data_IF_254754494633
#
_entry.id   IF_254754494633
#
_cell.length_a   1.000
_cell.length_b   1.000
_cell.length_c   1.000
_cell.angle_alpha   90.00
_cell.angle_beta   90.00
_cell.angle_gamma   90.00
#
_symmetry.space_group_name_H-M   'P 1'
#
loop_
_entity.id
_entity.type
_entity.pdbx_description
1 polymer ?
#
# COMPACT_ATOMS: atom_id res chain seq x y z
N UNK A 1 35.85 -5.27 -26.06
CA UNK A 1 34.56 -6.33 -26.28
C UNK A 1 33.51 -5.37 -25.82
N UNK A 2 33.82 -4.25 -24.60
CA UNK A 2 32.66 -4.20 -24.09
C UNK A 2 31.70 -3.06 -24.73
N UNK A 3 32.42 -2.25 -25.70
CA UNK A 3 31.44 -0.73 -25.92
C UNK A 3 30.77 -0.97 -26.74
N UNK A 4 30.34 -2.29 -27.72
CA UNK A 4 29.22 -2.53 -27.98
C UNK A 4 27.91 -2.66 -26.75
N UNK A 5 28.14 -2.60 -25.77
CA UNK A 5 27.06 -3.48 -24.86
C UNK A 5 26.62 -1.61 -24.14
N UNK A 6 27.14 -0.78 -24.19
CA UNK A 6 26.79 0.39 -23.96
C UNK A 6 26.04 1.11 -25.17
N UNK A 7 25.88 0.83 -26.29
CA UNK A 7 24.82 1.40 -27.63
C UNK A 7 23.61 0.35 -27.32
N UNK A 8 23.56 -0.68 -26.62
CA UNK A 8 22.02 -1.42 -26.24
C UNK A 8 21.06 -0.84 -25.20
N UNK A 9 22.00 0.46 -23.99
CA UNK A 9 21.16 0.86 -22.88
C UNK A 9 20.59 2.31 -24.04
N UNK A 10 19.39 1.73 -24.19
CA UNK A 10 18.33 2.95 -24.67
C UNK A 10 18.21 3.82 -23.45
N UNK A 11 18.38 5.21 -23.65
CA UNK A 11 18.04 6.25 -22.59
C UNK A 11 16.61 5.37 -21.66
N UNK A 12 17.14 5.20 -20.28
CA UNK A 12 15.66 4.54 -19.57
C UNK A 12 14.41 5.86 -20.30
N UNK A 13 13.68 5.42 -21.24
CA UNK A 13 12.19 6.07 -21.36
C UNK A 13 11.59 7.09 -20.27
N UNK A 14 11.62 7.48 -19.72
CA UNK A 14 10.25 7.93 -18.53
C UNK A 14 9.04 7.36 -19.04
N UNK A 15 8.46 6.95 -18.48
CA UNK A 15 7.20 6.18 -18.45
C UNK A 15 5.95 7.12 -18.01
N UNK A 16 4.77 7.06 -18.38
CA UNK A 16 4.01 8.01 -18.03
C UNK A 16 2.91 7.02 -16.72
N UNK A 17 3.15 7.79 -15.51
CA UNK A 17 2.50 6.90 -13.90
C UNK A 17 1.62 7.50 -13.88
N UNK A 18 0.31 6.73 -13.48
CA UNK A 18 -1.12 6.78 -12.83
C UNK A 18 -0.68 6.61 -11.51
N UNK A 19 -0.78 7.87 -10.33
CA UNK A 19 -0.70 7.15 -8.85
C UNK A 19 -2.28 7.45 -8.45
N UNK A 20 -2.53 6.35 -7.37
CA UNK A 20 -3.48 6.22 -6.74
C UNK A 20 -3.37 5.85 -5.11
N UNK A 21 -2.66 7.19 -4.53
CA UNK A 21 -2.22 7.04 -3.54
C UNK A 21 -3.20 6.68 -1.86
N UNK A 22 -2.63 6.33 -0.81
CA UNK A 22 -3.48 6.28 0.43
C UNK A 22 -2.88 8.11 1.23
N UNK A 23 -4.14 8.66 1.75
CA UNK A 23 -3.52 9.89 3.04
C UNK A 23 -3.46 9.96 3.60
N UNK A 24 -2.66 10.50 4.66
CA UNK A 24 -2.08 10.85 5.68
C UNK A 24 -0.28 10.14 5.46
N UNK A 25 -0.06 9.84 6.38
CA UNK A 25 1.64 9.19 6.38
C UNK A 25 2.53 8.48 5.41
N UNK A 26 1.06 7.98 4.53
CA UNK A 26 1.68 7.15 3.52
C UNK A 26 1.81 8.42 2.18
N UNK A 27 0.91 8.80 1.91
CA UNK A 27 0.68 9.92 0.88
C UNK A 27 2.42 10.75 0.91
N UNK A 28 3.01 11.18 2.57
CA UNK A 28 4.15 11.86 2.65
C UNK A 28 5.48 11.40 2.47
N UNK A 29 5.48 10.12 2.27
CA UNK A 29 6.20 9.08 1.97
C UNK A 29 6.39 8.77 0.56
N UNK A 30 5.09 8.94 0.03
CA UNK A 30 5.15 8.26 -1.55
C UNK A 30 5.42 9.81 -2.51
N UNK A 31 5.24 10.98 -1.77
CA UNK A 31 5.24 12.18 -2.60
C UNK A 31 6.91 12.30 -2.27
N UNK A 32 8.26 11.92 -1.64
CA UNK A 32 9.11 12.29 -1.92
C UNK A 32 9.60 11.16 -3.05
N UNK A 33 9.01 9.78 -3.15
CA UNK A 33 9.60 9.06 -4.29
C UNK A 33 8.75 9.69 -5.69
N UNK A 34 7.67 10.32 -5.61
CA UNK A 34 6.94 10.71 -6.58
C UNK A 34 8.26 12.18 -7.76
N UNK A 35 8.61 12.93 -6.52
CA UNK A 35 9.56 14.23 -6.95
C UNK A 35 10.78 13.53 -7.61
N UNK A 36 11.00 12.28 -6.70
CA UNK A 36 12.61 12.09 -7.36
C UNK A 36 12.27 11.40 -8.85
N UNK A 37 10.85 10.80 -9.23
CA UNK A 37 10.84 9.84 -10.43
C UNK A 37 10.24 11.03 -11.61
N UNK A 38 9.41 12.34 -11.16
CA UNK A 38 9.31 13.39 -11.92
C UNK A 38 10.77 14.62 -12.43
N UNK A 39 11.62 13.97 -11.74
CA UNK A 39 12.93 14.70 -11.72
C UNK A 39 13.72 14.11 -12.58
N UNK A 40 13.63 12.39 -13.31
CA UNK A 40 14.08 11.55 -14.03
C UNK A 40 13.10 11.84 -15.27
N UNK A 41 12.21 12.50 -15.57
CA UNK A 41 11.63 13.01 -16.56
C UNK A 41 9.94 11.97 -16.50
N UNK A 42 9.43 11.21 -15.42
CA UNK A 42 8.25 10.45 -15.76
C UNK A 42 7.50 11.65 -15.74
N UNK A 43 6.29 11.39 -16.44
CA UNK A 43 5.12 12.48 -16.79
C UNK A 43 4.09 11.66 -15.55
N UNK A 44 3.88 12.13 -14.13
CA UNK A 44 2.82 11.77 -13.62
C UNK A 44 1.78 12.36 -12.80
N UNK A 45 0.66 11.58 -13.40
CA UNK A 45 -0.75 11.72 -12.97
C UNK A 45 -1.25 11.19 -11.06
N UNK A 46 -1.52 12.32 -10.58
CA UNK A 46 -2.45 11.90 -9.56
C UNK A 46 -3.65 11.95 -9.29
N UNK A 47 -4.25 10.72 -8.71
CA UNK A 47 -5.37 10.64 -8.62
C UNK A 47 -6.41 10.82 -7.18
N UNK A 48 -6.87 11.60 -7.18
CA UNK A 48 -7.32 11.51 -5.37
C UNK A 48 -9.07 11.79 -5.24
N UNK A 49 -9.31 11.66 -4.28
CA UNK A 49 -10.53 12.12 -3.68
C UNK A 49 -10.72 13.71 -3.91
N UNK A 50 -12.34 14.17 -4.16
CA UNK A 50 -12.43 15.45 -3.64
C UNK A 50 -12.16 15.59 -1.88
N UNK A 51 -12.73 15.05 -1.79
CA UNK A 51 -11.99 15.23 -0.18
C UNK A 51 -10.46 14.91 0.57
N UNK A 52 -10.12 15.39 -0.20
CA UNK A 52 -8.64 15.13 0.06
C UNK A 52 -7.94 15.87 1.28
N UNK A 53 -7.22 15.35 2.15
CA UNK A 53 -6.13 15.71 3.19
C UNK A 53 -4.79 16.52 3.20
N UNK A 54 -3.78 15.34 2.50
CA UNK A 54 -2.29 16.25 2.16
C UNK A 54 -2.43 15.91 1.17
N UNK A 55 -3.26 15.81 0.02
CA UNK A 55 -2.77 15.63 -1.41
C UNK A 55 -3.22 17.26 -1.65
N UNK A 56 -2.38 17.61 -2.58
CA UNK A 56 -2.54 19.27 -3.22
C UNK A 56 -2.12 19.16 -4.36
N UNK A 57 -2.42 20.41 -4.95
CA UNK A 57 -1.46 20.74 -6.46
C UNK A 57 0.29 20.49 -6.40
N UNK A 58 0.98 20.36 -7.17
CA UNK A 58 2.50 20.26 -7.07
C UNK A 58 3.03 20.64 -8.68
N UNK A 59 4.31 21.19 -9.44
CA UNK A 59 4.74 21.17 -9.90
C UNK A 59 5.31 19.92 -10.04
N UNK A 60 4.92 19.08 -9.79
CA UNK A 60 6.03 17.62 -9.83
C UNK A 60 4.87 16.38 -10.63
N UNK A 61 3.09 17.00 -10.58
CA UNK A 61 2.49 15.74 -11.36
C UNK A 61 1.50 16.79 -11.62
N UNK A 62 0.23 16.29 -12.31
CA UNK A 62 -0.64 16.74 -12.88
C UNK A 62 -1.58 16.14 -11.37
N UNK A 63 -2.36 16.95 -11.00
CA UNK A 63 -3.39 16.36 -10.24
C UNK A 63 -4.84 16.34 -10.67
N UNK A 64 -5.49 15.12 -10.36
CA UNK A 64 -7.32 14.81 -11.11
C UNK A 64 -7.57 14.23 -9.30
N UNK A 65 -8.70 14.80 -9.67
CA UNK A 65 -9.94 14.90 -8.67
C UNK A 65 -11.26 13.88 -9.12
N UNK A 66 -12.09 13.34 -8.25
CA UNK A 66 -13.17 12.47 -8.23
C UNK A 66 -14.11 12.84 -7.28
N UNK A 67 -15.34 12.78 -6.95
CA UNK A 67 -16.28 13.26 -6.43
C UNK A 67 -16.81 12.06 -5.21
N UNK A 68 -16.59 12.22 -4.14
CA UNK A 68 -16.49 10.84 -2.86
C UNK A 68 -17.95 11.48 -1.93
N UNK A 69 -18.92 10.52 -1.54
CA UNK A 69 -19.91 10.58 -1.06
C UNK A 69 -19.27 11.38 0.89
N UNK A 70 -18.37 10.80 1.32
CA UNK A 70 -18.00 10.97 2.70
C UNK A 70 -17.26 12.23 2.72
N UNK A 71 -17.32 13.12 3.52
CA UNK A 71 -16.66 14.42 4.53
C UNK A 71 -15.39 14.34 4.63
N UNK A 72 -14.49 15.25 3.87
CA UNK A 72 -13.09 15.17 4.87
C UNK A 72 -13.53 15.22 6.15
N UNK A 73 -13.70 15.64 7.08
CA UNK A 73 -13.83 15.58 8.26
C UNK A 73 -13.94 14.42 8.78
N UNK A 74 -14.52 13.82 8.13
CA UNK A 74 -14.86 12.03 8.42
C UNK A 74 -13.90 11.05 8.22
N UNK A 75 -13.18 11.67 7.35
CA UNK A 75 -11.72 10.82 6.86
C UNK A 75 -10.97 11.19 7.23
N UNK A 76 -10.58 12.70 8.20
CA UNK A 76 -9.27 12.78 9.17
C UNK A 76 -9.53 12.56 10.44
N UNK A 77 -11.12 12.21 10.78
CA UNK A 77 -11.42 11.55 12.12
C UNK A 77 -10.67 10.25 12.45
N UNK A 78 -10.86 9.17 10.89
CA UNK A 78 -11.17 8.13 10.95
C UNK A 78 -8.97 7.91 11.15
N UNK A 79 -8.62 8.40 10.41
CA UNK A 79 -6.64 8.34 10.36
C UNK A 79 -6.38 8.91 11.10
N UNK A 80 -6.95 10.11 12.22
CA UNK A 80 -6.31 10.88 13.06
C UNK A 80 -7.02 9.79 14.83
N UNK A 81 -7.85 8.85 14.70
CA UNK A 81 -8.15 8.15 15.60
C UNK A 81 -7.19 6.68 15.39
N UNK A 82 -6.04 6.45 14.28
CA UNK A 82 -5.55 5.38 13.94
C UNK A 82 -4.61 5.17 15.21
N UNK A 83 -4.24 6.65 15.27
CA UNK A 83 -2.34 6.36 16.15
C UNK A 83 -2.47 6.13 17.64
N UNK A 84 -3.43 6.65 18.36
CA UNK A 84 -3.76 6.47 19.61
C UNK A 84 -4.23 4.94 20.34
N UNK A 85 -4.77 4.22 19.29
CA UNK A 85 -5.11 2.75 19.67
C UNK A 85 -4.31 1.94 19.57
N UNK A 86 -2.81 2.42 18.12
CA UNK A 86 -1.76 1.48 18.81
C UNK A 86 -1.23 1.52 20.02
N UNK A 87 -1.30 2.06 20.60
CA UNK A 87 -0.44 2.72 22.10
C UNK A 87 -1.51 2.09 22.70
N UNK A 88 -2.64 1.71 22.84
CA UNK A 88 -3.43 1.40 23.66
C UNK A 88 -2.96 0.33 24.90
N UNK A 89 -3.28 0.26 26.39
CA UNK A 89 -2.69 -0.25 27.31
C UNK A 89 -4.23 -1.50 27.77
N UNK A 90 -5.32 -1.16 26.80
CA UNK A 90 -6.16 -2.12 26.49
C UNK A 90 -6.28 -3.61 27.01
N UNK A 91 -6.84 -4.48 27.85
CA UNK A 91 -6.95 -5.69 28.07
C UNK A 91 -7.42 -6.50 26.88
N UNK A 92 -6.36 -7.36 25.98
CA UNK A 92 -6.53 -7.83 24.72
C UNK A 92 -7.91 -8.59 24.06
N UNK A 93 -8.97 -8.69 24.98
CA UNK A 93 -10.49 -8.72 24.60
C UNK A 93 -10.99 -7.64 23.90
N UNK A 94 -10.49 -6.21 24.91
CA UNK A 94 -11.01 -5.14 24.56
C UNK A 94 -10.78 -4.17 23.48
N UNK A 95 -9.17 -4.52 23.65
CA UNK A 95 -8.05 -4.03 22.36
C UNK A 95 -8.71 -4.83 20.60
N UNK A 96 -8.78 -6.21 20.51
CA UNK A 96 -9.41 -7.20 19.77
C UNK A 96 -11.36 -6.52 19.61
N UNK A 97 -11.94 -6.50 20.20
CA UNK A 97 -13.18 -5.79 20.07
C UNK A 97 -12.99 -4.19 19.26
N UNK A 98 -11.64 -3.40 19.75
CA UNK A 98 -12.21 -1.70 19.72
C UNK A 98 -11.30 -2.23 17.51
N UNK A 99 -10.14 -2.92 17.32
CA UNK A 99 -9.80 -3.20 16.29
C UNK A 99 -11.01 -3.68 15.38
N UNK A 100 -11.32 -4.33 15.63
CA UNK A 100 -12.64 -5.03 14.70
C UNK A 100 -13.85 -3.89 14.36
N UNK A 101 -14.12 -3.06 15.01
CA UNK A 101 -14.85 -1.98 14.83
C UNK A 101 -14.29 -1.09 14.21
N UNK A 102 -12.80 -0.81 14.32
CA UNK A 102 -11.91 -0.08 13.28
C UNK A 102 -12.02 -0.35 12.03
N UNK A 103 -11.91 -1.59 11.92
CA UNK A 103 -11.94 -2.32 10.68
C UNK A 103 -13.00 -2.38 9.75
N UNK A 104 -14.05 -2.16 10.71
CA UNK A 104 -15.24 -1.73 9.80
C UNK A 104 -15.85 -1.06 9.28
N UNK A 105 -15.53 0.36 10.36
CA UNK A 105 -15.66 1.66 9.85
C UNK A 105 -14.37 1.98 9.00
N UNK A 106 -13.53 1.37 8.73
CA UNK A 106 -12.20 1.96 7.80
C UNK A 106 -12.56 1.51 6.78
N UNK A 107 -12.95 0.23 6.14
CA UNK A 107 -13.09 -0.47 5.49
C UNK A 107 -14.52 0.15 4.49
N UNK A 108 -15.30 0.19 5.63
CA UNK A 108 -16.70 0.99 4.77
C UNK A 108 -16.03 2.34 4.02
N UNK A 109 -15.55 3.06 4.97
CA UNK A 109 -15.01 4.55 4.38
C UNK A 109 -14.27 4.21 3.23
N UNK A 110 -12.73 3.49 3.02
CA UNK A 110 -12.59 3.32 1.90
C UNK A 110 -12.63 2.17 0.96
N UNK A 111 -13.62 1.60 1.28
CA UNK A 111 -14.47 0.96 -0.04
C UNK A 111 -15.77 1.90 -0.26
N UNK A 112 -16.18 2.96 0.26
CA UNK A 112 -17.09 3.68 -0.75
C UNK A 112 -15.73 4.84 -1.52
N UNK A 113 -15.28 5.29 -1.23
CA UNK A 113 -14.80 5.87 -1.71
C UNK A 113 -13.68 5.16 -3.05
N UNK A 114 -13.86 4.11 -2.98
CA UNK A 114 -12.93 3.12 -4.19
C UNK A 114 -13.94 2.82 -4.83
N UNK A 115 -15.39 2.61 -4.36
CA UNK A 115 -16.38 2.16 -5.04
C UNK A 115 -16.92 3.51 -6.05
N UNK A 116 -16.67 4.76 -5.64
CA UNK A 116 -16.65 6.16 -6.28
C UNK A 116 -15.63 6.92 -7.54
N UNK A 117 -14.61 6.09 -7.63
CA UNK A 117 -13.81 5.88 -8.08
C UNK A 117 -13.84 5.02 -9.45
N UNK A 118 -14.20 3.33 -9.07
CA UNK A 118 -14.40 2.40 -9.97
C UNK A 118 -15.41 3.05 -11.07
N UNK A 119 -16.61 3.26 -10.24
CA UNK A 119 -17.52 3.49 -11.27
C UNK A 119 -17.62 5.38 -11.55
N UNK A 120 -16.93 5.52 -11.92
CA UNK A 120 -16.69 7.29 -12.14
C UNK A 120 -16.12 6.88 -13.47
N UNK A 121 -17.48 7.00 -14.79
CA UNK A 121 -17.35 6.85 -16.33
C UNK A 121 -16.43 7.62 -16.64
N UNK A 122 -15.96 9.42 -16.52
CA UNK A 122 -15.21 9.97 -17.25
C UNK A 122 -13.71 9.83 -16.66
N UNK A 123 -13.61 9.31 -15.24
CA UNK A 123 -12.34 8.53 -14.79
C UNK A 123 -11.89 8.01 -15.53
N UNK A 124 -12.62 6.98 -15.46
CA UNK A 124 -12.20 5.32 -16.07
C UNK A 124 -11.79 5.65 -17.44
N UNK A 125 -12.81 6.32 -18.51
CA UNK A 125 -12.64 6.61 -20.04
C UNK A 125 -11.02 7.53 -19.65
N UNK A 126 -11.12 7.92 -19.02
CA UNK A 126 -9.31 9.23 -18.84
C UNK A 126 -8.20 8.24 -18.80
N UNK A 127 -8.51 7.08 -17.66
CA UNK A 127 -7.58 6.12 -17.42
C UNK A 127 -7.33 5.64 -18.91
N UNK A 128 -8.54 4.29 -19.19
CA UNK A 128 -8.45 4.09 -20.67
C UNK A 128 -7.57 5.00 -21.95
N UNK A 129 -8.16 6.11 -21.94
CA UNK A 129 -7.32 6.82 -23.43
C UNK A 129 -5.99 7.01 -22.80
N UNK A 130 -5.86 7.86 -22.11
CA UNK A 130 -4.32 7.99 -21.74
C UNK A 130 -2.99 7.13 -21.62
N UNK A 131 -3.48 5.83 -21.90
CA UNK A 131 -2.17 4.61 -22.24
C UNK A 131 -1.07 4.63 -20.95
N UNK A 132 -1.41 4.26 -19.62
CA UNK A 132 -0.29 4.69 -18.60
C UNK A 132 0.67 3.25 -18.60
N UNK A 133 1.57 3.64 -19.03
CA UNK A 133 2.78 2.84 -18.69
C UNK A 133 2.86 1.77 -17.41
N UNK A 134 2.70 2.64 -16.01
CA UNK A 134 2.16 1.44 -14.68
C UNK A 134 1.57 2.07 -13.55
N UNK A 135 0.37 1.85 -12.66
CA UNK A 135 -0.05 2.13 -11.79
C UNK A 135 0.81 2.36 -11.02
N UNK A 136 1.27 3.53 -10.10
CA UNK A 136 1.62 3.43 -8.92
C UNK A 136 1.00 3.73 -7.43
N UNK A 137 1.04 2.37 -6.59
CA UNK A 137 -0.36 2.54 -5.82
C UNK A 137 0.04 1.80 -4.46
N UNK A 138 -0.82 2.74 -3.29
CA UNK A 138 -0.56 1.92 -1.81
C UNK A 138 -1.72 0.74 -1.42
N UNK A 139 -0.81 -0.33 -1.64
CA UNK A 139 -1.79 -1.51 -1.53
C UNK A 139 -2.95 -1.79 -0.56
N UNK A 140 -2.37 -0.64 0.17
CA UNK A 140 -3.49 -0.88 1.51
C UNK A 140 -5.14 -0.76 1.26
N UNK A 141 -5.18 0.50 -0.32
CA UNK A 141 -6.01 0.67 -0.47
C UNK A 141 -6.06 -0.31 -1.67
N UNK A 142 -7.35 -1.24 -2.19
CA UNK A 142 -6.99 -2.23 -3.36
C UNK A 142 -7.52 -1.55 -4.96
N UNK A 143 -8.22 -0.41 -4.65
CA UNK A 143 -8.71 0.49 -6.03
C UNK A 143 -7.77 0.20 -7.27
N UNK A 144 -6.44 1.11 -6.96
CA UNK A 144 -5.35 0.69 -7.82
C UNK A 144 -4.79 -0.40 -8.79
N UNK A 145 -5.39 -1.58 -7.61
CA UNK A 145 -4.62 -2.32 -8.16
C UNK A 145 -6.16 -2.88 -8.55
N UNK A 146 -7.55 -2.98 -8.50
CA UNK A 146 -8.64 -2.94 -9.16
C UNK A 146 -8.24 -2.60 -10.78
N UNK A 147 -8.26 -1.15 -10.87
CA UNK A 147 -8.14 -0.83 -12.10
C UNK A 147 -6.85 -1.33 -12.89
N UNK A 148 -5.24 -1.39 -12.30
CA UNK A 148 -5.08 -2.28 -13.01
C UNK A 148 -4.98 -3.44 -13.77
N UNK A 149 -5.44 -4.65 -12.68
CA UNK A 149 -6.27 -5.53 -13.68
C UNK A 149 -7.29 -5.50 -14.35
N UNK A 150 -8.33 -4.17 -14.52
CA UNK A 150 -9.28 -4.22 -15.45
C UNK A 150 -8.44 -3.99 -16.55
N UNK A 151 -7.72 -2.65 -16.62
CA UNK A 151 -6.77 -2.45 -18.14
C UNK A 151 -5.55 -3.02 -18.22
N UNK A 152 -5.29 -4.47 -17.43
CA UNK A 152 -4.04 -5.24 -17.96
C UNK A 152 -3.06 -3.89 -18.29
N UNK A 153 -2.69 -3.19 -16.79
CA UNK A 153 -1.65 -2.02 -16.51
C UNK A 153 -1.18 -2.73 -15.61
N UNK A 154 0.33 -2.79 -15.76
CA UNK A 154 1.34 -3.93 -14.72
C UNK A 154 1.35 -1.99 -13.57
N UNK A 155 1.38 -2.88 -12.31
CA UNK A 155 1.23 -2.29 -10.68
C UNK A 155 2.40 -2.38 -10.04
N UNK A 156 2.76 -1.23 -9.20
CA UNK A 156 3.85 -0.91 -8.73
C UNK A 156 3.34 -0.69 -7.39
N UNK A 157 3.61 -1.40 -6.32
CA UNK A 157 2.77 -1.24 -4.96
C UNK A 157 4.21 -0.49 -3.82
N UNK A 158 3.54 0.33 -3.31
CA UNK A 158 4.37 1.10 -2.41
C UNK A 158 3.94 1.10 -0.86
N UNK A 159 4.78 0.35 -0.35
CA UNK A 159 3.77 0.19 1.32
C UNK A 159 4.86 -0.64 2.58
N UNK A 160 5.08 -0.03 3.49
CA UNK A 160 5.46 -1.35 4.94
C UNK A 160 5.81 -2.36 4.12
N UNK A 161 4.07 -2.56 4.81
CA UNK A 161 3.55 -4.47 4.96
C UNK A 161 1.94 -3.88 4.85
N UNK A 162 1.36 -4.84 4.35
CA UNK A 162 -0.57 -4.81 4.80
C UNK A 162 -0.81 -5.70 5.49
N UNK A 163 -1.59 -5.01 6.62
CA UNK A 163 -2.10 -6.18 7.30
C UNK A 163 -2.15 -7.34 7.35
N UNK A 164 -1.90 -8.47 8.66
CA UNK A 164 -2.13 -9.63 8.47
C UNK A 164 -0.77 -10.55 6.99
N UNK A 165 -0.10 -9.62 6.70
CA UNK A 165 0.73 -10.41 5.60
C UNK A 165 0.48 -10.80 4.48
N UNK A 166 -0.68 -10.23 4.17
CA UNK A 166 -1.08 -10.29 2.93
C UNK A 166 -0.59 -10.12 1.28
N UNK A 167 0.64 -8.97 1.71
CA UNK A 167 1.53 -8.23 0.58
C UNK A 167 2.61 -9.73 0.51
N UNK A 168 3.27 -10.55 1.91
CA UNK A 168 4.03 -11.88 1.49
C UNK A 168 3.43 -13.05 0.90
N UNK A 169 1.59 -13.19 1.62
CA UNK A 169 1.13 -14.11 0.74
C UNK A 169 0.87 -13.98 -0.83
N UNK A 170 0.69 -12.82 -0.84
CA UNK A 170 0.15 -12.46 -2.07
C UNK A 170 1.20 -12.16 -3.53
N UNK A 171 2.89 -11.99 -2.63
CA UNK A 171 4.31 -12.04 -3.36
C UNK A 171 4.17 -13.63 -3.36
N UNK A 172 3.87 -14.64 -2.96
CA UNK A 172 4.32 -15.83 -2.26
C UNK A 172 5.38 -16.11 -1.24
N UNK A 173 5.78 -15.47 -0.84
CA UNK A 173 6.51 -15.55 -0.07
C UNK A 173 6.62 -16.38 1.21
N UNK A 174 7.42 -17.15 1.92
CA UNK A 174 7.07 -17.63 3.15
C UNK A 174 6.90 -16.97 4.40
N UNK A 175 5.90 -17.25 5.05
CA UNK A 175 5.68 -16.16 6.26
C UNK A 175 5.59 -17.00 7.36
N UNK A 176 6.38 -17.81 7.66
CA UNK A 176 6.97 -18.91 9.23
C UNK A 176 6.94 -17.51 10.80
N UNK A 177 5.77 -18.31 10.78
CA UNK A 177 5.76 -17.50 12.40
C UNK A 177 6.50 -18.19 13.34
N UNK A 178 7.21 -19.38 12.91
CA UNK A 178 8.42 -19.81 13.94
C UNK A 178 9.20 -18.87 14.42
N UNK A 179 9.67 -17.50 13.88
CA UNK A 179 11.09 -16.86 13.68
C UNK A 179 10.33 -15.52 12.79
N UNK A 180 9.54 -15.49 12.68
CA UNK A 180 9.25 -14.08 12.16
C UNK A 180 8.12 -13.53 12.93
N UNK A 181 8.41 -12.42 14.06
CA UNK A 181 7.27 -11.82 14.56
C UNK A 181 6.22 -10.80 14.18
N UNK A 182 5.11 -11.40 14.67
CA UNK A 182 3.60 -10.27 14.39
C UNK A 182 3.90 -9.07 14.59
N UNK A 183 3.25 -8.03 13.78
CA UNK A 183 3.45 -6.81 13.61
C UNK A 183 2.85 -6.20 15.10
N UNK A 184 3.28 -5.57 15.62
CA UNK A 184 2.75 -5.18 17.27
C UNK A 184 2.36 -6.35 18.43
N UNK A 185 3.49 -7.69 18.28
CA UNK A 185 3.80 -7.89 18.73
C UNK A 185 4.37 -8.05 20.15
N UNK A 186 5.70 -7.13 19.86
CA UNK A 186 6.50 -6.90 21.02
C UNK A 186 7.44 -7.86 20.63
N UNK A 187 7.73 -9.11 20.14
CA UNK A 187 8.68 -10.15 19.63
C UNK A 187 9.33 -9.24 18.80
N UNK A 188 10.90 -10.16 19.02
CA UNK A 188 11.64 -10.45 18.01
C UNK A 188 11.83 -11.51 17.53
N UNK A 189 13.14 -11.85 16.39
CA UNK A 189 13.34 -12.97 15.94
C UNK A 189 14.03 -14.28 16.44
N UNK A 190 14.44 -13.69 17.58
CA UNK A 190 14.55 -14.46 18.82
C UNK A 190 13.57 -14.77 19.46
N UNK A 191 12.89 -15.95 19.75
CA UNK A 191 12.11 -15.99 19.98
C UNK A 191 12.57 -17.48 21.32
N UNK A 192 11.80 -17.29 22.94
CA UNK A 192 11.67 -18.91 23.40
C UNK A 192 10.62 -19.37 22.47
N UNK A 193 9.77 -20.59 23.24
CA UNK A 193 9.16 -21.56 22.14
C UNK A 193 7.94 -21.21 23.27
N UNK A 194 7.42 -20.58 24.12
CA UNK A 194 6.42 -19.74 24.73
C UNK A 194 6.20 -18.69 24.01
N UNK A 195 6.94 -17.47 23.45
CA UNK A 195 7.00 -16.62 22.57
C UNK A 195 6.60 -16.96 21.10
N UNK A 196 6.78 -17.94 20.45
CA UNK A 196 6.71 -18.63 19.02
C UNK A 196 5.21 -18.81 19.37
N UNK A 197 4.66 -19.56 20.27
CA UNK A 197 3.50 -20.15 20.53
C UNK A 197 2.27 -18.66 20.29
N UNK A 198 2.94 -17.72 21.49
CA UNK A 198 2.08 -16.23 21.79
C UNK A 198 2.23 -15.94 19.62
N UNK A 199 3.41 -15.87 19.27
CA UNK A 199 3.56 -15.24 18.11
C UNK A 199 2.50 -16.02 16.73
N UNK A 200 1.99 -17.47 16.61
CA UNK A 200 1.54 -18.19 15.99
C UNK A 200 0.15 -18.46 16.26
N UNK A 201 -0.29 -18.08 17.41
CA UNK A 201 -1.49 -17.76 18.08
C UNK A 201 -2.14 -16.71 17.21
N UNK A 202 -1.07 -15.08 17.71
CA UNK A 202 -1.66 -14.16 16.82
C UNK A 202 -2.06 -14.04 15.21
N UNK A 203 -0.84 -15.20 14.84
CA UNK A 203 -1.06 -15.35 13.16
C UNK A 203 -2.57 -16.20 13.11
N UNK A 204 -2.45 -16.64 13.97
CA UNK A 204 -3.93 -17.25 13.53
C UNK A 204 -5.02 -16.39 13.63
N UNK A 205 -5.05 -15.41 14.89
CA UNK A 205 -6.21 -14.07 14.87
C UNK A 205 -6.40 -13.03 14.58
N UNK A 206 -5.09 -12.92 13.09
CA UNK A 206 -5.08 -11.73 12.38
C UNK A 206 -5.78 -12.32 11.21
N UNK A 207 -6.16 -13.61 10.53
CA UNK A 207 -6.94 -14.32 9.52
C UNK A 207 -8.54 -13.91 9.79
N UNK A 208 -8.42 -13.83 10.84
CA UNK A 208 -10.37 -13.54 10.96
C UNK A 208 -10.82 -11.97 10.72
N UNK A 209 -9.60 -11.21 12.11
CA UNK A 209 -9.81 -9.67 11.52
C UNK A 209 -9.75 -9.49 10.57
N UNK A 210 -8.70 -9.76 9.36
CA UNK A 210 -8.57 -9.05 8.09
C UNK A 210 -9.14 -9.50 6.82
N UNK A 211 -9.80 -10.78 7.30
CA UNK A 211 -11.15 -11.07 6.28
C UNK A 211 -12.00 -10.28 6.76
N UNK A 212 -12.47 -9.63 7.92
CA UNK A 212 -13.89 -8.34 8.27
C UNK A 212 -12.83 -7.52 7.96
N UNK A 213 -11.77 -6.92 7.53
CA UNK A 213 -11.64 -5.82 7.14
C UNK A 213 -11.47 -5.40 5.28
N UNK A 214 -10.86 -6.75 5.03
CA UNK A 214 -10.88 -6.73 3.12
C UNK A 214 -12.17 -7.46 2.57
N UNK A 215 -13.37 -7.93 3.13
CA UNK A 215 -14.42 -8.90 2.59
C UNK A 215 -14.94 -7.84 1.90
N UNK A 216 -15.07 -6.36 2.09
CA UNK A 216 -15.63 -4.83 1.41
C UNK A 216 -15.35 -4.78 -0.21
N UNK A 217 -13.78 -5.15 -0.05
CA UNK A 217 -12.71 -4.85 -1.08
C UNK A 217 -13.20 -6.09 -2.07
N UNK A 218 -13.54 -7.42 -1.23
CA UNK A 218 -13.56 -8.28 -2.17
C UNK A 218 -14.87 -8.07 -3.24
N UNK A 219 -15.69 -8.08 -2.16
CA UNK A 219 -16.82 -7.72 -2.52
C UNK A 219 -17.23 -6.88 -4.04
N UNK A 220 -16.70 -5.63 -3.66
CA UNK A 220 -16.36 -4.82 -4.59
C UNK A 220 -15.68 -4.80 -5.97
N UNK A 221 -14.23 -5.73 -5.74
CA UNK A 221 -13.64 -5.84 -6.71
C UNK A 221 -13.88 -7.36 -7.44
N UNK A 222 -14.92 -7.96 -7.04
CA UNK A 222 -15.28 -9.22 -7.71
C UNK A 222 -16.74 -9.08 -8.41
N UNK A 223 -17.16 -8.00 -7.68
CA UNK A 223 -18.42 -7.11 -8.37
C UNK A 223 -17.88 -7.00 -9.77
N UNK A 224 -17.18 -5.47 -9.56
CA UNK A 224 -16.49 -4.45 -10.63
C UNK A 224 -15.65 -5.61 -11.58
N UNK A 225 -15.11 -6.81 -11.64
CA UNK A 225 -14.62 -8.15 -12.54
C UNK A 225 -15.01 -8.36 -13.06
N UNK A 226 -15.77 -9.04 -12.13
CA UNK A 226 -16.93 -10.05 -12.97
C UNK A 226 -16.72 -10.94 -12.51
N UNK A 227 -15.97 -11.50 -11.68
CA UNK A 227 -15.81 -12.87 -11.49
C UNK A 227 -15.07 -12.97 -9.57
N UNK A 228 -14.91 -13.79 -8.98
CA UNK A 228 -14.46 -14.44 -7.46
C UNK A 228 -13.08 -13.60 -7.53
N UNK A 229 -12.78 -12.75 -6.64
CA UNK A 229 -11.40 -12.30 -6.56
C UNK A 229 -11.53 -12.15 -5.21
N UNK A 230 -10.25 -13.00 -4.55
CA UNK A 230 -10.08 -12.33 -3.21
C UNK A 230 -8.55 -11.48 -3.02
N UNK A 231 -8.02 -10.92 -1.84
CA UNK A 231 -7.42 -9.26 -1.16
C UNK A 231 -5.95 -10.38 -1.78
N UNK A 232 -5.33 -11.39 -1.50
CA UNK A 232 -4.46 -12.41 -1.87
C UNK A 232 -4.53 -12.10 -3.64
N UNK A 233 -5.36 -12.91 -4.35
CA UNK A 233 -5.20 -12.92 -5.25
C UNK A 233 -5.23 -11.42 -6.18
N UNK A 234 -6.00 -10.57 -6.13
CA UNK A 234 -5.98 -9.78 -6.53
C UNK A 234 -4.23 -8.47 -6.69
N UNK A 235 -3.75 -8.83 -5.19
CA UNK A 235 -2.76 -8.35 -5.32
C UNK A 235 -1.26 -9.28 -5.45
N UNK A 236 -1.50 -10.20 -6.03
CA UNK A 236 -0.28 -11.29 -6.60
C UNK A 236 -0.28 -11.11 -7.83
N UNK A 237 -1.22 -10.10 -8.86
CA UNK A 237 -0.42 -9.50 -9.73
C UNK A 237 -0.04 -7.94 -10.07
N UNK A 238 0.51 -7.80 -8.63
CA UNK A 238 1.37 -6.79 -8.40
C UNK A 238 2.87 -7.28 -9.46
N UNK A 239 3.30 -5.93 -9.62
CA UNK A 239 4.44 -6.12 -10.53
C UNK A 239 5.51 -6.15 -9.67
N UNK A 240 5.85 -5.12 -8.99
CA UNK A 240 6.49 -4.57 -7.91
C UNK A 240 6.45 -4.56 -6.65
N UNK A 241 6.82 -4.88 -5.63
CA UNK A 241 6.82 -4.35 -4.07
C UNK A 241 7.98 -3.76 -3.48
N UNK A 242 7.81 -2.05 -4.09
CA UNK A 242 8.72 -1.19 -2.80
C UNK A 242 8.48 -0.96 -2.24
N UNK A 243 9.03 -1.77 -0.74
CA UNK A 243 8.78 -1.93 0.26
C UNK A 243 9.60 -0.91 1.13
N UNK A 244 8.40 0.16 2.14
CA UNK A 244 9.36 0.81 2.78
C UNK A 244 10.37 0.53 4.14
N UNK A 245 10.93 -0.10 3.99
CA UNK A 245 11.86 -1.14 4.88
C UNK A 245 13.14 -1.34 4.47
N UNK A 246 14.47 -1.22 5.45
CA UNK A 246 15.62 -1.57 5.45
C UNK A 246 15.51 -2.59 6.19
N UNK A 247 16.80 -3.91 5.62
CA UNK A 247 17.19 -4.92 6.32
C UNK A 247 17.72 -5.08 7.26
N UNK A 248 18.45 -3.46 7.40
CA UNK A 248 19.07 -3.63 8.30
C UNK A 248 18.81 -2.78 9.88
N UNK A 249 17.11 -2.78 9.68
CA UNK A 249 16.37 -2.00 10.79
C UNK A 249 15.45 -2.99 10.77
N UNK A 250 15.01 -4.13 10.30
CA UNK A 250 14.18 -5.24 10.01
C UNK A 250 14.60 -6.40 10.91
N UNK A 251 13.56 -7.64 11.03
CA UNK A 251 13.75 -8.87 10.90
C UNK A 251 13.86 -9.79 10.01
N UNK A 252 15.00 -10.79 10.00
CA UNK A 252 15.01 -11.93 8.99
C UNK A 252 13.49 -12.26 8.44
N UNK A 253 13.30 -11.94 7.37
CA UNK A 253 12.50 -12.61 6.86
C UNK A 253 12.56 -12.90 5.61
N UNK A 254 11.75 -14.14 4.88
CA UNK A 254 11.84 -14.35 3.66
C UNK A 254 11.40 -13.52 2.34
N UNK A 255 12.05 -13.44 1.53
CA UNK A 255 12.00 -12.18 0.16
C UNK A 255 11.78 -13.03 -1.26
N UNK A 256 11.08 -12.34 -1.88
CA UNK A 256 10.58 -12.52 -3.37
C UNK A 256 11.35 -11.82 -4.45
N UNK A 257 12.11 -12.14 -5.27
CA UNK A 257 12.71 -11.20 -6.00
C UNK A 257 12.03 -9.68 -6.90
N UNK A 258 11.13 -9.56 -6.81
CA UNK A 258 9.99 -8.59 -6.40
C UNK A 258 10.13 -7.49 -5.52
N UNK A 259 10.54 -7.78 -4.80
CA UNK A 259 10.08 -6.84 -3.88
C UNK A 259 11.90 -6.46 -3.53
N UNK A 260 11.62 -4.91 -3.72
CA UNK A 260 12.75 -4.35 -3.45
C UNK A 260 12.31 -3.20 -2.34
N UNK A 261 13.53 -3.16 -1.40
CA UNK A 261 13.77 -3.04 0.05
C UNK A 261 13.95 -1.26 -0.40
N UNK A 262 13.09 -0.42 0.02
CA UNK A 262 13.75 1.30 -0.27
C UNK A 262 12.94 2.40 0.73
N UNK A 263 14.07 1.34 2.30
CA UNK A 263 14.04 1.87 3.34
C UNK A 263 15.20 3.61 3.65
N UNK A 264 15.01 4.46 4.45
CA UNK A 264 15.39 5.57 4.48
C UNK A 264 15.11 6.41 3.87
N UNK A 265 14.49 6.63 2.48
CA UNK A 265 13.98 7.40 1.68
C UNK A 265 13.24 9.15 2.73
N UNK A 266 12.88 8.77 3.70
CA UNK A 266 12.41 9.34 4.65
C UNK A 266 13.58 10.79 5.30
N UNK A 267 14.69 10.07 4.75
CA UNK A 267 15.86 10.85 5.40
C UNK A 267 16.34 12.10 4.40
N UNK A 268 16.01 12.87 4.97
CA UNK A 268 16.46 14.31 4.33
C UNK A 268 18.40 14.83 4.34
N UNK A 269 18.40 15.79 3.44
CA UNK A 269 20.41 15.84 3.89
C UNK A 269 21.07 15.97 5.27
N UNK A 270 21.74 14.70 5.07
CA UNK A 270 22.69 14.77 6.00
C UNK A 270 23.28 15.99 6.58
N UNK A 271 22.87 16.33 7.24
CA UNK A 271 24.26 17.48 8.64
C UNK A 271 25.42 16.41 8.94
N UNK A 272 26.40 17.15 8.64
CA UNK A 272 27.53 16.48 9.14
C UNK A 272 27.58 16.11 10.70
N UNK A 273 27.74 14.72 10.94
CA UNK A 273 28.09 14.53 12.46
C UNK A 273 28.91 15.24 13.07
N UNK A 274 28.43 16.30 13.51
CA UNK A 274 29.53 16.95 14.81
C UNK A 274 30.21 15.92 15.55
N UNK A 275 31.85 15.78 15.44
CA UNK A 275 33.14 15.36 16.22
C UNK A 275 32.54 15.75 17.72
#
# INVERSE_FOLDING_TARGET
LLLPLLCCLSPASAGKLLVIPMEGSHWLSMREVLAELSKRGHEIVVLAPDNKILIDSSDIYDLKTYPVPIKKEEMEALIRSFGPRCFSEDPFLIRFWNVLKYFRKSASLFEATCRSLLYNKEVMKYIQGSKFDAIFTDPFNPCGQIIAVHFSIPSVFFMRGVPCNIDIQAAQSPDPPSYVPRMFSLLTDHMTFSQRVKNFLIFLSESFSCSVAFSPFEELASEFLRRPVTMTQLLSHGSVWLKRLDFAFDYPMPVMPNMVFIGGINCGHKKALSE
#
